data_IF_849571769400
#
_entry.id   IF_849571769400
#
_cell.length_a   1.000
_cell.length_b   1.000
_cell.length_c   1.000
_cell.angle_alpha   90.00
_cell.angle_beta   90.00
_cell.angle_gamma   90.00
#
_symmetry.space_group_name_H-M   'P 1'
#
loop_
_entity.id
_entity.type
_entity.pdbx_description
1 polymer ?
#
# COMPACT_ATOMS: atom_id res chain seq x y z
N UNK A 1 -36.78 -18.32 21.31
CA UNK A 1 -36.22 -19.31 20.78
C UNK A 1 -37.81 -20.38 20.13
N UNK A 2 -37.60 -20.68 19.21
CA UNK A 2 -36.70 -20.92 17.77
C UNK A 2 -38.04 -20.15 16.56
N UNK A 3 -37.66 -19.50 16.04
CA UNK A 3 -38.11 -19.31 14.74
C UNK A 3 -37.61 -19.49 13.21
N UNK A 4 -37.25 -20.96 13.60
CA UNK A 4 -36.57 -21.21 12.91
C UNK A 4 -37.58 -22.58 11.59
N UNK A 5 -37.52 -22.21 10.29
CA UNK A 5 -38.30 -23.08 9.69
C UNK A 5 -37.80 -24.50 9.64
N UNK A 6 -38.31 -25.98 9.86
CA UNK A 6 -38.17 -26.93 9.86
C UNK A 6 -37.87 -27.40 8.48
N UNK A 7 -36.55 -27.67 8.07
CA UNK A 7 -36.15 -28.50 6.58
C UNK A 7 -36.87 -29.44 6.05
N UNK A 8 -37.66 -30.40 6.65
CA UNK A 8 -38.26 -31.33 5.98
C UNK A 8 -39.97 -30.45 5.54
N UNK A 9 -40.64 -29.34 5.65
CA UNK A 9 -41.78 -28.90 5.32
C UNK A 9 -41.34 -27.70 3.33
N UNK A 10 -41.93 -28.89 2.63
CA UNK A 10 -41.31 -28.03 1.43
C UNK A 10 -42.42 -26.48 1.57
N UNK A 11 -41.74 -25.63 0.89
CA UNK A 11 -42.71 -24.39 0.83
C UNK A 11 -43.84 -24.11 -0.24
N UNK A 12 -44.88 -24.01 0.64
CA UNK A 12 -46.18 -24.99 -0.11
C UNK A 12 -47.12 -23.06 -0.03
N UNK A 13 -46.70 -21.72 0.23
CA UNK A 13 -47.04 -20.60 0.02
C UNK A 13 -46.64 -20.12 -1.22
N UNK A 14 -46.97 -19.11 -2.19
CA UNK A 14 -46.71 -18.60 -3.12
C UNK A 14 -45.61 -17.25 -3.14
N UNK A 15 -45.63 -16.78 -1.92
CA UNK A 15 -44.67 -15.53 -0.55
C UNK A 15 -43.16 -15.72 -0.84
N UNK A 16 -42.90 -17.73 -0.80
CA UNK A 16 -41.68 -18.31 -0.68
C UNK A 16 -41.60 -18.78 -1.83
N UNK A 17 -42.70 -19.87 -2.83
CA UNK A 17 -41.81 -20.07 -4.16
C UNK A 17 -41.48 -18.76 -5.38
N UNK A 18 -42.04 -17.78 -4.88
CA UNK A 18 -41.38 -16.49 -5.44
C UNK A 18 -40.28 -15.87 -4.85
N UNK A 19 -39.23 -15.80 -5.05
CA UNK A 19 -38.28 -14.80 -4.62
C UNK A 19 -38.26 -13.50 -4.87
N UNK A 20 -37.60 -13.08 -3.96
CA UNK A 20 -38.10 -11.41 -3.81
C UNK A 20 -37.19 -10.76 -5.09
N UNK A 21 -37.69 -10.52 -6.09
CA UNK A 21 -37.05 -9.70 -7.27
C UNK A 21 -36.51 -8.35 -6.51
N UNK A 22 -35.37 -8.25 -6.67
CA UNK A 22 -34.51 -6.65 -6.54
C UNK A 22 -35.32 -5.55 -7.56
N UNK A 23 -35.56 -4.74 -7.18
CA UNK A 23 -36.51 -3.50 -8.37
C UNK A 23 -34.60 -2.79 -9.03
N UNK A 24 -34.24 -2.84 -7.88
CA UNK A 24 -33.06 -1.86 -8.71
C UNK A 24 -31.24 -2.13 -8.78
N UNK A 25 -31.35 -3.64 -9.23
CA UNK A 25 -29.89 -4.58 -9.95
C UNK A 25 -28.92 -3.52 -11.05
N UNK A 26 -29.87 -3.01 -11.77
CA UNK A 26 -29.02 -2.30 -12.63
C UNK A 26 -28.90 -1.01 -12.18
N UNK A 27 -29.28 -0.26 -11.90
CA UNK A 27 -28.83 1.27 -10.92
C UNK A 27 -27.35 0.60 -10.40
N UNK A 28 -27.93 -0.06 -9.29
CA UNK A 28 -26.76 -0.96 -8.39
C UNK A 28 -25.27 -1.24 -9.27
N UNK A 29 -25.59 -2.17 -10.24
CA UNK A 29 -24.31 -2.32 -11.23
C UNK A 29 -23.39 -1.26 -11.49
N UNK A 30 -24.74 -0.32 -12.73
CA UNK A 30 -23.58 0.90 -13.20
C UNK A 30 -22.89 1.51 -12.30
N UNK A 31 -23.32 1.82 -10.86
CA UNK A 31 -22.98 2.94 -9.32
C UNK A 31 -21.61 2.07 -9.22
N UNK A 32 -21.46 0.37 -9.41
CA UNK A 32 -20.74 -0.73 -8.74
C UNK A 32 -19.23 -0.40 -10.15
N UNK A 33 -19.83 0.17 -11.18
CA UNK A 33 -18.96 0.17 -12.43
C UNK A 33 -17.75 1.49 -12.01
N UNK A 34 -18.92 2.64 -11.78
CA UNK A 34 -18.52 3.93 -11.87
C UNK A 34 -17.16 3.88 -10.18
N UNK A 35 -17.56 3.50 -9.23
CA UNK A 35 -16.94 3.08 -8.11
C UNK A 35 -15.75 2.13 -8.43
N UNK A 36 -15.31 1.28 -9.36
CA UNK A 36 -14.47 0.47 -9.74
C UNK A 36 -13.67 1.25 -10.11
N UNK A 37 -13.85 2.15 -11.39
CA UNK A 37 -13.29 3.12 -12.70
C UNK A 37 -12.52 4.13 -11.14
N UNK A 38 -12.71 4.30 -10.39
CA UNK A 38 -12.66 5.48 -9.31
C UNK A 38 -11.38 4.71 -8.68
N UNK A 39 -11.69 3.97 -7.92
CA UNK A 39 -10.94 3.02 -7.36
C UNK A 39 -9.49 1.97 -8.13
N UNK A 40 -9.76 2.04 -9.43
CA UNK A 40 -8.71 1.51 -10.14
C UNK A 40 -7.97 2.45 -10.75
N UNK A 41 -8.32 3.99 -10.65
CA UNK A 41 -7.77 4.52 -11.34
C UNK A 41 -5.75 5.15 -11.46
N UNK A 42 -5.51 4.64 -9.77
CA UNK A 42 -4.35 4.83 -8.95
C UNK A 42 -3.40 3.35 -9.22
N UNK A 43 -4.02 2.53 -9.37
CA UNK A 43 -3.85 0.48 -9.24
C UNK A 43 -2.87 0.57 -10.69
N UNK A 44 -1.49 -0.06 -10.36
CA UNK A 44 -1.05 -0.42 -11.73
C UNK A 44 -0.68 -1.94 -11.60
N UNK A 45 -0.78 -2.45 -12.85
CA UNK A 45 -0.98 -3.38 -13.24
C UNK A 45 0.24 -4.25 -12.65
N UNK A 46 -0.13 -5.72 -11.84
CA UNK A 46 1.19 -6.40 -11.51
C UNK A 46 1.80 -6.93 -12.44
N UNK A 47 3.32 -6.49 -12.37
CA UNK A 47 3.85 -7.19 -13.95
C UNK A 47 4.63 -8.63 -12.94
N UNK A 48 4.26 -9.54 -14.16
CA UNK A 48 4.12 -10.86 -14.16
C UNK A 48 5.99 -10.90 -14.19
N UNK A 49 6.79 -11.87 -13.01
CA UNK A 49 8.05 -11.90 -13.25
C UNK A 49 8.49 -13.48 -13.89
N UNK A 50 9.48 -13.61 -14.41
CA UNK A 50 10.00 -14.73 -15.08
C UNK A 50 10.62 -15.42 -14.62
N UNK A 51 11.04 -16.64 -15.05
CA UNK A 51 11.73 -17.12 -14.55
C UNK A 51 12.90 -17.22 -14.86
N UNK A 52 14.38 -16.88 -14.48
CA UNK A 52 15.59 -16.36 -14.26
C UNK A 52 15.64 -15.16 -14.03
N UNK A 53 14.26 -14.14 -13.52
CA UNK A 53 14.81 -13.24 -13.40
C UNK A 53 15.53 -12.82 -12.16
N UNK A 54 16.11 -11.52 -12.29
CA UNK A 54 16.74 -11.35 -11.09
C UNK A 54 16.34 -9.96 -10.25
N UNK A 55 16.16 -10.63 -8.72
CA UNK A 55 14.98 -10.23 -7.71
C UNK A 55 15.59 -9.53 -6.61
N UNK A 56 15.13 -8.46 -5.75
CA UNK A 56 14.87 -8.45 -4.22
C UNK A 56 13.45 -9.11 -3.77
N UNK A 57 13.91 -10.14 -2.76
CA UNK A 57 12.81 -10.61 -1.53
C UNK A 57 13.07 -10.12 -0.22
N UNK A 58 11.81 -9.30 0.36
CA UNK A 58 11.84 -8.96 1.59
C UNK A 58 11.65 -10.11 2.64
N UNK A 59 12.69 -9.98 3.18
CA UNK A 59 12.57 -10.91 4.95
C UNK A 59 12.07 -10.50 5.52
N UNK A 60 10.45 -11.54 5.91
CA UNK A 60 9.36 -10.62 6.51
C UNK A 60 9.55 -10.31 8.06
N UNK A 61 10.95 -11.14 8.53
CA UNK A 61 10.88 -10.62 9.96
C UNK A 61 11.93 -9.65 10.35
N UNK A 62 13.12 -9.57 9.44
CA UNK A 62 13.85 -8.41 9.64
C UNK A 62 13.32 -6.92 8.86
N UNK A 63 12.75 -7.33 7.97
CA UNK A 63 11.90 -6.64 6.61
C UNK A 63 13.00 -6.34 6.00
N UNK A 64 14.39 -6.17 5.60
CA UNK A 64 15.39 -6.31 4.57
C UNK A 64 15.23 -7.27 3.83
N UNK A 65 15.79 -6.55 2.43
CA UNK A 65 15.57 -6.90 1.20
C UNK A 65 16.52 -7.41 0.74
N UNK A 66 17.09 -8.73 0.55
CA UNK A 66 17.69 -9.56 -0.32
C UNK A 66 17.79 -9.92 -1.18
N UNK A 67 18.61 -10.38 -1.89
CA UNK A 67 18.83 -10.41 -3.24
C UNK A 67 18.33 -12.25 -3.64
N UNK A 68 17.84 -12.26 -4.64
CA UNK A 68 17.28 -13.53 -5.32
C UNK A 68 16.54 -13.80 -6.90
N UNK A 69 16.55 -14.99 -7.20
CA UNK A 69 16.88 -15.64 -8.24
C UNK A 69 15.04 -16.57 -8.17
N UNK A 70 14.03 -15.33 -9.75
CA UNK A 70 13.15 -16.59 -9.72
C UNK A 70 13.21 -17.74 -10.58
N UNK A 71 12.71 -19.09 -9.78
CA UNK A 71 12.84 -20.26 -10.48
C UNK A 71 11.74 -20.54 -11.30
N UNK A 72 10.50 -20.65 -10.75
CA UNK A 72 9.02 -20.33 -10.91
C UNK A 72 7.90 -19.61 -10.93
N UNK A 73 6.82 -19.32 -11.27
CA UNK A 73 5.26 -19.29 -11.01
C UNK A 73 5.16 -21.09 -10.19
N UNK A 74 4.84 -20.37 -9.20
CA UNK A 74 3.78 -21.47 -8.17
C UNK A 74 2.26 -21.72 -8.33
N UNK A 75 2.03 -23.04 -7.88
CA UNK A 75 0.28 -23.51 -8.29
C UNK A 75 -0.12 -22.41 -8.09
N UNK A 76 -0.11 -21.66 -6.80
CA UNK A 76 -1.05 -20.78 -5.84
C UNK A 76 -0.71 -18.82 -7.20
N UNK A 77 -2.22 -18.47 -6.82
CA UNK A 77 -1.79 -16.87 -8.10
C UNK A 77 -1.15 -16.17 -7.00
N UNK A 78 -0.11 -15.33 -8.09
CA UNK A 78 1.12 -14.39 -7.36
C UNK A 78 1.75 -14.93 -6.38
N UNK A 79 1.64 -16.34 -6.28
CA UNK A 79 3.38 -16.79 -5.41
C UNK A 79 4.32 -17.24 -6.37
N UNK A 80 5.44 -17.42 -6.09
CA UNK A 80 6.85 -17.16 -6.64
C UNK A 80 7.73 -18.22 -5.94
N UNK A 81 8.39 -19.41 -6.85
CA UNK A 81 9.32 -20.38 -6.08
C UNK A 81 10.80 -19.22 -6.50
N UNK A 82 11.45 -19.06 -5.57
CA UNK A 82 12.69 -18.44 -5.56
C UNK A 82 14.19 -19.01 -5.66
N UNK A 83 15.01 -18.93 -5.36
CA UNK A 83 16.22 -19.15 -5.10
C UNK A 83 17.34 -17.93 -4.57
N UNK A 84 17.67 -17.71 -2.98
CA UNK A 84 18.06 -16.77 -2.09
C UNK A 84 19.12 -16.33 -2.62
N UNK A 85 20.28 -15.76 -2.75
CA UNK A 85 21.90 -15.91 -2.67
C UNK A 85 22.44 -16.57 -1.59
N UNK A 86 21.85 -16.74 -0.24
CA UNK A 86 22.27 -17.89 0.86
C UNK A 86 22.04 -19.32 0.10
N UNK A 87 21.82 -19.78 -1.17
CA UNK A 87 21.13 -20.86 -1.51
C UNK A 87 19.69 -21.36 -1.06
N UNK A 88 18.81 -20.84 -0.71
CA UNK A 88 17.50 -21.39 -0.21
C UNK A 88 16.54 -21.29 -0.87
N UNK A 89 15.68 -22.26 -1.25
CA UNK A 89 14.29 -22.23 -1.65
C UNK A 89 13.27 -21.60 -0.73
N UNK A 90 12.50 -20.67 -1.68
CA UNK A 90 11.64 -20.20 -0.42
C UNK A 90 9.85 -19.97 -1.39
N UNK A 91 8.66 -20.31 -1.50
CA UNK A 91 7.45 -19.49 -1.81
C UNK A 91 7.27 -17.90 -1.15
N UNK A 92 7.47 -17.19 -2.35
CA UNK A 92 6.97 -15.76 -1.72
C UNK A 92 5.94 -15.28 -2.84
N UNK A 93 4.83 -14.60 -1.90
CA UNK A 93 4.33 -13.78 -2.89
C UNK A 93 4.42 -12.61 -3.56
N UNK A 94 4.18 -12.37 -4.59
CA UNK A 94 5.07 -11.33 -5.84
C UNK A 94 4.81 -9.92 -5.09
N UNK A 95 4.00 -9.66 -4.01
CA UNK A 95 3.80 -8.40 -3.38
C UNK A 95 5.25 -7.91 -2.43
N UNK A 96 5.75 -8.96 -1.94
CA UNK A 96 7.38 -9.08 -1.61
C UNK A 96 8.73 -9.30 -2.28
N UNK A 97 8.37 -9.40 -3.67
CA UNK A 97 9.46 -9.27 -4.55
C UNK A 97 9.37 -7.76 -5.27
N UNK A 98 10.52 -7.56 -5.69
CA UNK A 98 10.91 -6.52 -6.65
C UNK A 98 11.74 -6.86 -7.34
N UNK A 99 11.34 -6.53 -9.06
CA UNK A 99 11.97 -6.98 -9.95
C UNK A 99 13.96 -6.03 -9.55
N UNK A 100 14.54 -6.71 -10.24
CA UNK A 100 15.96 -5.49 -9.75
C UNK A 100 16.15 -5.09 -11.03
N UNK A 101 16.16 -3.88 -11.42
CA UNK A 101 16.72 -2.69 -11.96
C UNK A 101 18.36 -2.72 -12.23
N UNK A 102 18.79 -2.88 -11.46
CA UNK A 102 20.50 -2.71 -10.47
C UNK A 102 20.85 -4.37 -10.15
N UNK A 103 21.99 -4.26 -10.46
CA UNK A 103 23.19 -5.72 -9.98
C UNK A 103 23.32 -4.71 -8.57
N UNK A 104 22.68 -4.99 -7.64
CA UNK A 104 22.79 -5.03 -6.39
C UNK A 104 24.08 -5.64 -5.64
N UNK A 105 24.89 -5.72 -5.38
CA UNK A 105 26.10 -6.21 -5.02
C UNK A 105 25.88 -6.60 -3.49
N UNK A 106 25.96 -8.22 -3.22
CA UNK A 106 25.15 -7.85 -1.45
C UNK A 106 26.23 -7.31 -0.17
N UNK A 107 25.47 -6.66 0.30
CA UNK A 107 26.34 -6.41 1.38
C UNK A 107 26.35 -7.31 2.34
N UNK A 108 27.60 -8.32 2.19
CA UNK A 108 27.77 -8.86 3.57
C UNK A 108 27.81 -7.94 5.03
N UNK A 109 26.98 -8.14 5.86
CA UNK A 109 27.59 -7.67 7.15
C UNK A 109 28.40 -7.94 7.57
N UNK A 110 29.77 -7.25 7.95
CA UNK A 110 30.62 -7.44 8.56
C UNK A 110 31.29 -6.11 8.30
N UNK A 111 30.63 -5.00 9.32
CA UNK A 111 31.14 -3.94 9.43
C UNK A 111 30.61 -2.83 10.25
N UNK A 112 31.37 -3.66 11.34
CA UNK A 112 32.09 -3.00 12.79
C UNK A 112 33.23 -2.13 12.59
N UNK A 113 33.85 -1.45 13.40
CA UNK A 113 35.04 -0.47 12.82
C UNK A 113 35.37 0.40 11.79
N UNK A 114 34.82 1.98 12.15
CA UNK A 114 35.30 3.16 12.29
C UNK A 114 34.47 4.07 12.21
N UNK A 115 34.24 4.96 13.12
CA UNK A 115 33.56 6.32 13.72
C UNK A 115 34.99 7.38 13.33
N UNK A 116 34.98 8.22 12.73
CA UNK A 116 35.94 9.14 12.63
C UNK A 116 35.27 10.68 13.67
N UNK A 117 35.86 10.39 14.75
CA UNK A 117 36.22 11.62 15.92
C UNK A 117 36.75 12.62 15.07
N UNK A 118 35.80 13.68 14.70
CA UNK A 118 36.47 15.28 14.94
C UNK A 118 35.17 16.01 15.44
N UNK A 119 36.31 16.47 16.85
CA UNK A 119 35.37 17.93 17.16
C UNK A 119 36.06 18.88 16.71
N UNK A 120 35.22 20.11 16.50
CA UNK A 120 35.37 21.29 16.67
C UNK A 120 35.50 22.50 15.46
N UNK A 121 35.28 23.71 15.13
CA UNK A 121 34.38 24.51 15.38
C UNK A 121 34.06 25.15 14.11
N UNK A 122 32.79 26.30 14.89
CA UNK A 122 32.36 27.52 14.24
C UNK A 122 30.78 28.16 13.43
N UNK A 123 30.26 28.57 14.74
CA UNK A 123 29.24 29.05 14.32
C UNK A 123 29.15 29.86 13.29
N UNK A 124 27.89 30.23 12.72
CA UNK A 124 27.28 31.37 12.56
C UNK A 124 25.62 30.71 11.85
N UNK A 125 24.75 31.51 12.71
CA UNK A 125 23.21 31.53 12.72
C UNK A 125 23.02 32.79 11.90
N UNK A 126 22.21 32.81 10.89
CA UNK A 126 21.32 34.24 10.56
C UNK A 126 19.82 34.59 11.19
N UNK A 127 19.60 34.95 12.38
CA UNK A 127 18.16 35.45 12.83
C UNK A 127 17.88 36.61 11.68
N UNK A 128 16.62 36.67 11.14
CA UNK A 128 15.83 37.77 10.52
C UNK A 128 14.54 37.80 10.89
N UNK A 129 13.57 38.42 11.90
CA UNK A 129 12.71 38.64 12.51
C UNK A 129 12.29 39.79 11.62
N UNK A 130 11.23 40.09 10.67
CA UNK A 130 9.73 40.86 10.90
C UNK A 130 8.24 40.32 10.52
N UNK A 131 7.47 40.51 11.46
CA UNK A 131 6.05 39.98 11.37
C UNK A 131 5.72 41.08 10.54
N UNK A 132 4.60 41.17 9.44
CA UNK A 132 3.78 41.86 9.03
C UNK A 132 2.38 40.63 8.08
N UNK A 133 1.66 40.72 8.64
CA UNK A 133 0.05 40.53 8.78
C UNK A 133 -0.08 40.59 6.79
N UNK A 134 -0.36 38.78 6.66
CA UNK A 134 -1.08 38.59 5.00
C UNK A 134 -2.02 37.60 5.39
N UNK A 135 -2.87 38.10 5.70
CA UNK A 135 -4.61 37.19 4.89
C UNK A 135 -3.98 36.63 3.58
N UNK A 136 -3.65 35.23 3.36
CA UNK A 136 -2.81 34.46 2.34
C UNK A 136 -4.77 33.55 2.56
N UNK A 137 -5.27 34.13 1.68
CA UNK A 137 -7.09 33.80 1.29
C UNK A 137 -6.09 32.05 0.27
N UNK A 138 -5.89 31.38 0.87
CA UNK A 138 -5.28 29.99 -0.01
C UNK A 138 -7.13 29.00 -0.23
N UNK A 139 -6.73 29.23 -1.94
CA UNK A 139 -7.79 28.34 -2.44
C UNK A 139 -6.81 27.08 -3.60
N UNK A 140 -7.71 26.01 -3.30
CA UNK A 140 -7.24 24.95 -4.25
C UNK A 140 -7.30 24.51 -5.47
N UNK A 141 -7.04 24.09 -6.30
CA UNK A 141 -6.98 24.04 -8.09
C UNK A 141 -8.32 24.36 -8.35
N UNK A 142 -9.58 23.44 -7.71
CA UNK A 142 -11.28 23.21 -7.81
C UNK A 142 -11.76 24.92 -7.23
N UNK A 143 -10.81 25.59 -6.64
CA UNK A 143 -11.49 27.28 -6.07
C UNK A 143 -12.23 26.81 -4.63
N UNK A 144 -11.90 25.87 -3.92
CA UNK A 144 -12.53 26.23 -2.81
C UNK A 144 -11.26 26.85 -1.66
N UNK A 145 -11.94 27.73 -1.12
CA UNK A 145 -11.56 28.14 0.14
C UNK A 145 -11.21 27.27 1.52
N UNK A 146 -9.84 27.30 1.66
CA UNK A 146 -9.40 26.85 3.27
C UNK A 146 -9.61 27.42 4.04
N UNK A 147 -10.06 27.21 5.21
CA UNK A 147 -9.92 27.53 6.12
C UNK A 147 -9.23 27.10 7.23
N UNK A 148 -7.98 27.56 8.10
CA UNK A 148 -7.65 27.43 9.14
C UNK A 148 -8.39 27.02 10.28
N UNK A 149 -8.38 25.69 10.81
CA UNK A 149 -8.30 24.68 12.16
C UNK A 149 -8.50 26.03 13.03
N UNK A 150 -9.64 25.73 13.48
CA UNK A 150 -9.70 26.64 14.63
C UNK A 150 -8.61 26.71 16.24
N UNK A 151 -8.72 25.33 16.03
CA UNK A 151 -7.34 25.08 17.47
C UNK A 151 -6.04 26.26 17.14
N UNK A 152 -6.00 26.06 16.01
CA UNK A 152 -4.62 26.81 16.06
C UNK A 152 -4.03 28.00 16.12
N UNK A 153 -5.45 28.66 15.99
CA UNK A 153 -5.14 29.93 16.61
C UNK A 153 -4.87 30.47 17.96
N UNK A 154 -4.81 29.79 18.48
CA UNK A 154 -4.12 30.23 20.17
C UNK A 154 -2.67 29.55 19.99
N UNK A 155 -1.87 29.29 19.02
CA UNK A 155 -0.41 29.06 19.27
C UNK A 155 0.14 30.47 18.16
N UNK A 156 0.60 31.69 19.40
CA UNK A 156 1.55 32.38 19.01
C UNK A 156 3.35 31.43 18.70
N UNK A 157 3.67 31.61 18.01
CA UNK A 157 5.16 31.57 17.84
C UNK A 157 6.04 32.33 18.05
N UNK A 158 6.93 31.66 19.31
CA UNK A 158 7.74 32.61 19.51
C UNK A 158 9.06 32.68 18.84
#
# INVERSE_FOLDING_TARGET
MFNIRLRNKLPNSNKVLNSKLFKDVKVKLLRQQTQKHYYDRSSKILTELKSGDKIVVQNVRIKIWETAVVLSKAKTPRSYEIKTFHGRDLFRNGKFLILSKVNHKSYNGNAFDTLPDVTQVVSILPQNDISTDVQTNTSTRSGRNIKRPNHLNDYVCP
#
